data_IF_367109672475
#
_entry.id   IF_367109672475
#
_cell.length_a   1.000
_cell.length_b   1.000
_cell.length_c   1.000
_cell.angle_alpha   90.00
_cell.angle_beta   90.00
_cell.angle_gamma   90.00
#
_symmetry.space_group_name_H-M   'P 1'
#
loop_
_entity.id
_entity.type
_entity.pdbx_description
1 polymer ?
#
# COMPACT_ATOMS: atom_id res chain seq x y z
N UNK A 1 3.82 24.57 17.39
CA UNK A 1 4.30 24.16 16.21
C UNK A 1 5.48 23.16 16.12
N UNK A 2 5.56 22.08 15.71
CA UNK A 2 6.85 21.25 15.45
C UNK A 2 7.84 22.02 14.04
N UNK A 3 9.36 22.47 14.23
CA UNK A 3 10.09 22.80 13.31
C UNK A 3 9.59 21.93 12.21
N UNK A 4 10.03 22.44 10.79
CA UNK A 4 9.91 21.37 9.72
C UNK A 4 11.44 20.36 10.03
N UNK A 5 12.27 20.81 10.50
CA UNK A 5 13.27 20.30 10.74
C UNK A 5 13.11 19.23 11.81
N UNK A 6 12.46 19.08 12.60
CA UNK A 6 12.38 18.19 13.60
C UNK A 6 11.65 17.59 13.06
N UNK A 7 10.29 17.79 12.55
CA UNK A 7 9.82 16.65 11.58
C UNK A 7 10.49 15.81 10.86
N UNK A 8 11.27 16.49 10.22
CA UNK A 8 12.18 15.28 9.04
C UNK A 8 13.02 14.41 9.91
N UNK A 9 13.71 14.63 11.21
CA UNK A 9 14.16 13.80 11.56
C UNK A 9 13.78 12.78 12.62
N UNK A 10 12.34 13.16 12.96
CA UNK A 10 11.42 11.63 13.30
C UNK A 10 11.04 11.44 12.17
N UNK A 11 10.70 11.95 11.03
CA UNK A 11 10.52 10.57 9.72
C UNK A 11 11.87 9.48 9.03
N UNK A 12 12.38 11.02 9.22
CA UNK A 12 13.99 9.93 9.09
C UNK A 12 14.17 8.34 9.85
N UNK A 13 13.96 8.68 11.44
CA UNK A 13 14.63 7.82 12.53
C UNK A 13 12.99 6.93 12.41
N UNK A 14 11.56 7.33 11.67
CA UNK A 14 10.84 6.42 11.70
C UNK A 14 10.89 5.30 10.31
N UNK A 15 11.71 5.89 9.45
CA UNK A 15 12.13 5.29 8.45
C UNK A 15 13.05 4.20 8.83
N UNK A 16 14.00 4.17 9.25
CA UNK A 16 14.96 3.32 9.84
C UNK A 16 14.20 1.97 10.72
N UNK A 17 13.48 2.99 11.74
CA UNK A 17 12.96 1.95 12.49
C UNK A 17 11.64 0.95 11.53
N UNK A 18 10.95 1.19 10.62
CA UNK A 18 10.19 0.87 9.77
C UNK A 18 10.50 0.05 8.42
N UNK A 19 12.13 0.23 8.10
CA UNK A 19 12.69 -0.92 6.96
C UNK A 19 12.49 -2.27 7.31
N UNK A 20 12.78 -2.77 8.31
CA UNK A 20 13.05 -3.94 8.82
C UNK A 20 11.43 -4.86 8.11
N UNK A 21 10.58 -4.25 8.85
CA UNK A 21 9.03 -4.84 8.86
C UNK A 21 8.44 -4.46 7.32
N UNK A 22 8.78 -3.63 6.77
CA UNK A 22 8.69 -3.11 5.29
C UNK A 22 9.21 -4.07 4.52
N UNK A 23 10.45 -4.56 4.50
CA UNK A 23 10.99 -5.31 3.76
C UNK A 23 10.36 -7.04 3.85
N UNK A 24 9.72 -6.95 5.32
CA UNK A 24 9.18 -8.44 5.67
C UNK A 24 7.88 -8.39 4.92
N UNK A 25 6.73 -7.00 4.57
CA UNK A 25 5.77 -7.56 4.30
C UNK A 25 5.99 -7.45 2.51
N UNK A 26 6.69 -6.58 2.34
CA UNK A 26 7.06 -6.86 0.77
C UNK A 26 7.48 -8.38 0.43
N UNK A 27 8.23 -8.86 1.07
CA UNK A 27 8.50 -10.59 0.84
C UNK A 27 7.47 -11.34 0.90
N UNK A 28 6.77 -10.86 2.43
CA UNK A 28 5.44 -11.77 1.83
C UNK A 28 4.35 -11.60 0.76
N UNK A 29 4.54 -10.34 0.94
CA UNK A 29 3.58 -10.11 -0.58
C UNK A 29 4.23 -10.47 -1.61
N UNK A 30 5.43 -10.36 -2.42
CA UNK A 30 6.36 -11.46 -3.24
C UNK A 30 6.38 -12.37 -3.19
N UNK A 31 5.87 -13.35 -2.20
CA UNK A 31 6.11 -14.73 -2.26
C UNK A 31 4.40 -15.38 -2.64
N UNK A 32 3.59 -14.50 -2.56
CA UNK A 32 2.20 -14.81 -2.76
C UNK A 32 1.13 -14.24 -4.27
N UNK A 33 2.45 -13.96 -5.21
CA UNK A 33 1.36 -12.78 -6.06
C UNK A 33 -0.07 -13.39 -6.60
N UNK A 34 -0.57 -12.52 -7.19
CA UNK A 34 -1.97 -12.82 -7.78
C UNK A 34 -1.84 -12.08 -8.84
N UNK A 35 -2.88 -12.31 -10.17
CA UNK A 35 -3.28 -11.23 -10.76
C UNK A 35 -4.35 -10.83 -10.79
N UNK A 36 -4.05 -9.98 -11.90
CA UNK A 36 -5.53 -8.62 -11.95
C UNK A 36 -6.85 -8.90 -11.37
N UNK A 37 -7.12 -8.26 -10.77
CA UNK A 37 -8.56 -8.46 -9.63
C UNK A 37 -9.07 -10.16 -8.65
N UNK A 38 -7.87 -10.34 -8.62
CA UNK A 38 -7.66 -11.85 -7.94
C UNK A 38 -6.86 -11.55 -6.54
N UNK A 39 -6.44 -10.03 -6.59
CA UNK A 39 -5.54 -9.73 -5.32
C UNK A 39 -6.09 -9.88 -3.88
N UNK A 40 -6.55 -11.16 -3.67
CA UNK A 40 -7.59 -11.33 -2.43
C UNK A 40 -6.47 -11.65 -0.84
N UNK A 41 -5.09 -12.11 -1.24
CA UNK A 41 -4.25 -12.19 -0.40
C UNK A 41 -3.31 -10.86 0.21
N UNK A 42 -3.17 -10.68 -1.10
CA UNK A 42 -2.32 -8.75 -1.34
C UNK A 42 -3.57 -7.70 -0.44
N UNK A 43 -4.50 -7.84 -0.22
CA UNK A 43 -5.74 -6.91 0.09
C UNK A 43 -5.95 -7.58 1.56
N UNK A 44 -5.93 -8.60 1.86
CA UNK A 44 -5.83 -9.39 3.48
C UNK A 44 -4.62 -8.52 4.10
N UNK A 45 -3.52 -8.75 3.60
CA UNK A 45 -2.08 -8.09 3.90
C UNK A 45 -2.53 -7.04 4.37
N UNK A 46 -2.40 -6.07 2.99
CA UNK A 46 -3.03 -4.57 3.30
C UNK A 46 -3.94 -4.39 4.64
N UNK A 47 -5.17 -5.07 4.61
CA UNK A 47 -5.83 -5.00 5.83
C UNK A 47 -5.84 -5.09 7.13
N UNK A 48 -4.78 -6.24 7.58
CA UNK A 48 -4.30 -6.66 8.74
C UNK A 48 -3.48 -5.51 8.79
N UNK A 49 -2.79 -5.01 7.78
CA UNK A 49 -1.50 -3.65 8.61
C UNK A 49 -2.48 -2.49 9.06
N UNK A 50 -3.27 -2.36 7.88
CA UNK A 50 -4.06 -1.16 8.37
C UNK A 50 -5.25 -1.16 9.77
N UNK A 51 -5.48 -2.15 10.15
CA UNK A 51 -6.26 -2.29 11.27
C UNK A 51 -5.15 -2.73 12.33
N UNK A 52 -4.15 -3.18 12.48
CA UNK A 52 -3.45 -3.43 13.21
C UNK A 52 -2.55 -1.60 13.92
N UNK A 53 -2.70 -0.35 12.93
CA UNK A 53 -2.16 0.43 13.36
C UNK A 53 -3.53 1.65 13.45
N UNK A 54 -4.67 0.94 13.35
CA UNK A 54 -6.00 1.87 13.60
C UNK A 54 -6.25 2.77 12.74
N UNK A 55 -5.96 2.58 11.43
CA UNK A 55 -6.42 3.50 10.02
C UNK A 55 -7.88 3.19 9.32
N UNK A 56 -8.39 3.61 9.32
CA UNK A 56 -10.14 3.56 8.73
C UNK A 56 -9.61 3.18 7.04
N UNK A 57 -10.31 2.29 6.67
CA UNK A 57 -10.26 1.65 5.34
C UNK A 57 -11.49 1.36 5.12
N UNK A 58 -12.14 1.36 3.62
CA UNK A 58 -12.84 0.92 3.03
C UNK A 58 -12.65 0.80 1.82
N UNK A 59 -13.01 -0.57 1.35
CA UNK A 59 -13.09 -2.17 0.42
C UNK A 59 -13.83 -0.80 -0.89
N UNK A 60 -13.01 -1.13 -1.95
CA UNK A 60 -13.12 -0.76 -3.08
C UNK A 60 -14.46 -1.60 -3.80
N UNK A 61 -15.50 -0.88 -4.55
CA UNK A 61 -17.01 -1.21 -4.71
C UNK A 61 -16.32 -2.53 -5.61
N UNK A 62 -15.64 -2.53 -6.34
CA UNK A 62 -14.40 -3.59 -6.84
C UNK A 62 -13.58 -4.37 -6.50
N UNK A 63 -13.87 -5.18 -5.59
CA UNK A 63 -12.74 -6.06 -5.14
C UNK A 63 -11.67 -6.34 -6.04
N UNK A 64 -10.50 -6.66 -5.88
CA UNK A 64 -10.19 -6.48 -3.62
C UNK A 64 -9.31 -5.79 -3.68
N UNK A 65 -10.06 -4.12 -4.42
CA UNK A 65 -8.82 -2.59 -3.90
C UNK A 65 -9.37 -2.34 -2.33
N UNK A 66 -8.63 -1.36 -1.72
CA UNK A 66 -8.42 -0.70 -0.78
C UNK A 66 -8.52 0.93 -0.65
N UNK A 67 -8.95 1.57 0.04
CA UNK A 67 -9.14 2.63 0.21
C UNK A 67 -8.83 3.19 1.83
N UNK A 68 -7.82 2.90 2.19
CA UNK A 68 -7.00 3.94 3.39
C UNK A 68 -7.20 5.46 3.27
N UNK A 69 -7.69 6.01 4.64
CA UNK A 69 -7.99 7.36 5.02
C UNK A 69 -7.44 7.95 6.28
N UNK A 70 -6.07 8.89 5.91
CA UNK A 70 -6.20 9.50 7.20
C UNK A 70 -6.35 11.11 7.44
N UNK A 71 -7.32 11.09 7.87
CA UNK A 71 -8.01 12.65 7.76
C UNK A 71 -7.43 13.05 9.60
N UNK A 72 -6.43 14.15 9.16
CA UNK A 72 -5.94 15.42 10.51
C UNK A 72 -6.83 15.90 11.27
N UNK A 73 -8.30 15.51 11.08
CA UNK A 73 -9.42 16.48 11.94
C UNK A 73 -9.20 17.58 11.48
N UNK A 74 -8.33 18.28 10.80
CA UNK A 74 -7.96 20.10 10.63
C UNK A 74 -7.95 20.32 9.40
N UNK A 75 -8.88 21.67 8.54
CA UNK A 75 -9.01 21.94 7.47
C UNK A 75 -7.14 22.07 6.61
N UNK A 76 -7.77 21.40 5.24
CA UNK A 76 -6.43 21.71 4.32
C UNK A 76 -6.48 20.73 3.14
N UNK A 77 -5.90 20.26 2.75
CA UNK A 77 -5.83 20.23 1.36
C UNK A 77 -6.53 18.40 1.40
N UNK A 78 -6.64 18.37 0.51
CA UNK A 78 -6.74 16.91 -0.26
C UNK A 78 -5.78 16.15 -0.81
N UNK A 79 -5.12 15.05 -0.44
CA UNK A 79 -4.20 14.30 -1.06
C UNK A 79 -4.66 12.25 -0.96
N UNK A 80 -3.96 12.31 -2.62
CA UNK A 80 -4.43 10.90 -2.94
C UNK A 80 -2.89 10.61 -3.63
N UNK A 81 -2.82 9.30 -3.33
CA UNK A 81 -1.15 8.05 -3.48
C UNK A 81 -1.62 7.30 -3.67
N UNK A 82 -0.77 6.20 -4.79
CA UNK A 82 -1.23 5.02 -5.48
C UNK A 82 -1.00 4.32 -5.01
N UNK A 83 -0.65 2.94 -4.79
CA UNK A 83 0.29 1.91 -4.85
C UNK A 83 -0.48 0.61 -5.52
N UNK A 84 -0.41 0.05 -6.77
CA UNK A 84 -0.43 -1.00 -7.33
C UNK A 84 -0.69 -2.66 -6.71
N UNK A 85 -1.06 -3.11 -6.83
CA UNK A 85 -1.14 -4.41 -5.97
C UNK A 85 -1.10 -6.13 -7.08
N UNK A 86 -1.45 -5.47 -7.91
CA UNK A 86 -1.22 -7.08 -9.09
C UNK A 86 -0.25 -7.43 -9.67
N UNK A 87 -0.06 -8.33 -9.66
CA UNK A 87 1.32 -9.45 -10.48
C UNK A 87 1.44 -9.83 -11.76
N UNK A 88 2.04 -10.33 -12.45
CA UNK A 88 2.29 -10.75 -14.02
C UNK A 88 2.23 -12.16 -13.93
N UNK A 89 1.61 -12.40 -15.55
CA UNK A 89 1.82 -14.14 -15.98
C UNK A 89 2.82 -14.62 -16.13
N UNK A 90 3.85 -14.52 -15.07
CA UNK A 90 5.60 -14.67 -15.31
C UNK A 90 5.83 -15.63 -14.13
N UNK A 91 7.24 -16.58 -15.26
CA UNK A 91 7.30 -17.69 -13.96
C UNK A 91 8.72 -17.29 -13.96
N UNK A 92 8.68 -16.73 -12.46
CA UNK A 92 10.04 -16.47 -11.61
C UNK A 92 11.07 -17.10 -11.72
N UNK A 93 11.86 -17.32 -11.63
CA UNK A 93 13.55 -17.67 -12.02
C UNK A 93 14.54 -17.14 -11.00
N UNK A 94 13.98 -16.11 -9.98
CA UNK A 94 15.49 -15.09 -9.17
C UNK A 94 16.19 -16.05 -8.20
N UNK A 95 15.39 -17.51 -7.84
CA UNK A 95 16.77 -18.39 -6.83
C UNK A 95 16.61 -17.39 -5.65
N UNK A 96 15.33 -16.42 -5.16
CA UNK A 96 15.70 -16.03 -4.03
C UNK A 96 14.92 -16.64 -2.55
N UNK A 97 15.22 -16.49 -1.83
CA UNK A 97 14.35 -17.01 -0.74
C UNK A 97 13.12 -16.39 -0.39
N UNK A 98 12.32 -15.69 -0.92
CA UNK A 98 11.52 -15.04 -1.29
C UNK A 98 10.46 -15.17 -2.26
N UNK A 99 11.23 -16.50 -3.11
CA UNK A 99 11.03 -16.15 -4.77
C UNK A 99 8.89 -16.88 -4.83
N UNK A 100 8.36 -16.43 -5.59
CA UNK A 100 6.90 -16.57 -5.83
C UNK A 100 6.93 -18.16 -5.31
N UNK A 101 5.28 -18.47 -4.54
CA UNK A 101 4.91 -19.92 -4.43
C UNK A 101 3.82 -19.63 -5.47
N UNK A 102 3.71 -19.04 -6.20
CA UNK A 102 2.69 -19.37 -7.52
C UNK A 102 2.87 -19.49 -8.29
N UNK A 103 3.11 -21.14 -9.47
CA UNK A 103 3.64 -20.91 -10.50
C UNK A 103 3.35 -20.24 -11.49
N UNK A 104 3.79 -19.82 -12.18
CA UNK A 104 3.75 -18.93 -13.29
C UNK A 104 2.68 -17.25 -13.55
N UNK A 105 3.39 -17.42 -12.19
CA UNK A 105 2.51 -15.26 -11.86
C UNK A 105 3.92 -15.25 -10.43
N UNK A 106 4.23 -14.16 -10.98
CA UNK A 106 5.42 -12.85 -10.30
C UNK A 106 4.93 -11.89 -10.20
N UNK A 107 5.69 -10.96 -9.12
CA UNK A 107 5.93 -9.66 -9.08
C UNK A 107 6.92 -9.30 -9.69
N UNK A 108 6.76 -8.90 -11.40
CA UNK A 108 7.74 -8.36 -12.21
C UNK A 108 7.77 -6.81 -12.46
N UNK A 109 6.53 -6.10 -12.30
CA UNK A 109 6.82 -5.25 -12.03
C UNK A 109 6.67 -4.31 -10.51
N UNK A 110 6.93 -5.00 -9.75
CA UNK A 110 7.85 -4.45 -8.81
C UNK A 110 6.68 -4.26 -7.48
N UNK A 111 5.11 -4.51 -7.84
CA UNK A 111 3.68 -4.10 -7.34
C UNK A 111 3.90 -4.34 -5.45
N UNK A 112 4.38 -5.62 -5.70
CA UNK A 112 4.99 -6.08 -4.05
C UNK A 112 5.49 -5.00 -3.17
N UNK A 113 6.40 -4.49 -3.97
CA UNK A 113 7.04 -2.84 -3.57
C UNK A 113 6.03 -1.60 -3.24
N UNK A 114 5.43 -1.60 -4.14
CA UNK A 114 4.25 -0.28 -4.45
C UNK A 114 3.33 -0.55 -3.44
N UNK A 115 3.12 -1.87 -2.23
CA UNK A 115 2.18 -1.96 -2.04
C UNK A 115 2.79 -2.11 -0.58
N UNK A 116 3.91 -2.48 -0.16
CA UNK A 116 4.99 -2.17 0.72
C UNK A 116 5.20 -0.98 1.60
N UNK A 117 5.16 -0.31 0.38
CA UNK A 117 5.84 1.23 0.61
C UNK A 117 4.71 1.90 1.19
N UNK A 118 3.18 1.78 0.41
CA UNK A 118 2.22 2.57 0.71
C UNK A 118 1.49 1.97 1.96
N UNK A 119 1.39 0.63 2.75
CA UNK A 119 1.73 0.03 4.07
C UNK A 119 2.21 1.80 5.14
N UNK A 120 3.82 1.47 4.55
CA UNK A 120 5.12 2.17 4.98
C UNK A 120 4.44 3.66 5.16
N UNK A 121 4.29 4.31 4.35
CA UNK A 121 3.27 5.51 4.03
C UNK A 121 2.04 5.77 4.90
N UNK A 122 1.45 4.88 5.01
CA UNK A 122 0.31 4.46 6.21
C UNK A 122 0.95 4.94 7.55
N UNK A 123 1.85 4.04 8.17
CA UNK A 123 2.64 4.08 9.20
C UNK A 123 3.40 5.56 9.49
N UNK A 124 3.84 5.91 8.58
CA UNK A 124 4.69 7.03 8.90
C UNK A 124 3.57 8.36 8.85
N UNK A 125 2.52 8.53 8.04
CA UNK A 125 2.11 9.72 8.25
C UNK A 125 1.10 9.52 9.55
N UNK A 126 0.17 8.39 10.57
CA UNK A 126 -0.42 8.12 11.23
C UNK A 126 0.18 8.48 12.16
N UNK A 127 1.51 8.15 12.30
CA UNK A 127 2.99 8.66 13.03
C UNK A 127 2.65 9.71 13.69
N UNK A 128 2.58 10.56 12.63
CA UNK A 128 2.51 12.58 12.75
C UNK A 128 1.49 12.58 12.14
N UNK A 129 0.09 12.12 12.32
CA UNK A 129 -1.22 12.29 11.83
C UNK A 129 -2.01 14.30 12.49
N UNK A 130 -1.22 14.48 13.71
CA UNK A 130 -1.09 15.39 14.76
C UNK A 130 -0.92 16.71 14.18
N UNK A 131 0.16 16.40 13.15
CA UNK A 131 1.06 17.32 12.88
C UNK A 131 0.51 18.28 11.23
N UNK A 132 -0.53 16.84 11.10
CA UNK A 132 -0.96 17.44 9.36
C UNK A 132 -2.65 18.09 9.21
N UNK A 133 -2.48 18.64 8.38
CA UNK A 133 -3.88 19.42 7.45
C UNK A 133 -4.48 18.88 6.68
N UNK A 134 -5.68 18.63 6.73
CA UNK A 134 -6.45 18.17 5.35
C UNK A 134 -6.65 16.34 5.61
N UNK A 135 -6.52 15.89 4.36
CA UNK A 135 -6.99 14.21 4.77
C UNK A 135 -5.94 13.49 3.14
N UNK A 136 -5.78 12.83 3.38
CA UNK A 136 -4.97 11.83 2.73
C UNK A 136 -5.63 10.41 2.60
N UNK A 137 -5.64 9.84 1.41
CA UNK A 137 -6.27 8.84 0.68
C UNK A 137 -4.72 8.06 -0.07
N UNK A 138 -4.73 6.72 0.32
CA UNK A 138 -4.25 5.77 0.07
C UNK A 138 -4.66 4.94 -0.91
N UNK A 139 -5.01 4.75 -2.15
CA UNK A 139 -5.27 3.22 -2.52
C UNK A 139 -4.44 2.60 -3.00
N UNK A 140 -4.63 1.33 -2.44
CA UNK A 140 -4.16 0.22 -2.76
C UNK A 140 -5.08 -0.36 -4.40
N UNK A 141 -4.53 -0.31 -5.51
CA UNK A 141 -5.29 -0.34 -7.01
C UNK A 141 -5.22 -2.09 -7.27
N UNK A 142 -6.28 -2.64 -7.71
CA UNK A 142 -5.74 -3.87 -8.27
C UNK A 142 -5.80 -3.42 -9.40
N UNK A 143 -5.55 -4.90 -10.26
CA UNK A 143 -5.73 -4.65 -11.68
C UNK A 143 -4.77 -3.54 -12.66
N UNK A 144 -3.55 -2.90 -12.73
CA UNK A 144 -2.88 -2.23 -13.14
C UNK A 144 -2.60 -2.62 -14.36
N UNK A 145 -2.24 -3.91 -14.53
CA UNK A 145 -1.54 -4.11 -15.69
C UNK A 145 -2.83 -4.50 -16.96
N UNK A 146 -2.86 -3.52 -17.27
CA UNK A 146 -3.94 -3.46 -18.69
C UNK A 146 -5.21 -3.57 -18.64
N UNK A 147 -5.84 -4.46 -17.03
CA UNK A 147 -7.07 -4.45 -17.38
C UNK A 147 -7.81 -3.16 -16.39
N UNK A 148 -7.67 -2.53 -16.27
CA UNK A 148 -8.12 -0.98 -16.08
C UNK A 148 -9.22 -0.76 -14.41
N UNK A 149 -8.32 -1.22 -13.87
CA UNK A 149 -8.58 -1.07 -12.12
C UNK A 149 -8.73 0.35 -11.39
N UNK A 150 -8.40 1.19 -11.87
CA UNK A 150 -8.32 2.69 -11.92
C UNK A 150 -9.52 3.01 -12.38
N UNK A 151 -9.89 3.16 -14.11
CA UNK A 151 -11.16 3.30 -14.41
C UNK A 151 -12.61 2.83 -13.23
N UNK A 152 -12.57 1.51 -12.92
CA UNK A 152 -13.51 1.41 -11.64
C UNK A 152 -14.13 1.85 -10.65
N UNK A 153 -12.19 2.11 -10.01
CA UNK A 153 -11.98 3.37 -8.46
C UNK A 153 -12.78 4.55 -9.08
N UNK A 154 -12.71 5.61 -9.90
CA UNK A 154 -12.80 6.62 -10.41
C UNK A 154 -14.56 6.29 -10.78
N UNK A 155 -14.75 5.28 -11.51
CA UNK A 155 -16.69 5.19 -12.29
C UNK A 155 -17.38 5.02 -10.88
N UNK A 156 -16.69 4.59 -9.59
CA UNK A 156 -17.74 4.22 -8.41
C UNK A 156 -17.76 5.68 -7.44
N UNK A 157 -16.90 6.36 -7.53
CA UNK A 157 -16.47 8.22 -7.17
C UNK A 157 -15.34 8.05 -5.88
N UNK A 158 -14.40 7.66 -5.98
CA UNK A 158 -13.30 7.31 -5.44
C UNK A 158 -12.79 7.93 -6.06
#
# INVERSE_FOLDING_TARGET
MISDKTLQEELIQLSDELEKQTIQLRREIHQCPELSFHEYKTSRVVMRELDRIGIPYEESPQKPGIIATIDSGKPGKFLMLRADMDALPIQESTGLDFESQTSGVMHACGHDGHASLGLFVCLALNAIRKDLSGVIKIIFQPAEEGVRGAKSIVENGH
#
